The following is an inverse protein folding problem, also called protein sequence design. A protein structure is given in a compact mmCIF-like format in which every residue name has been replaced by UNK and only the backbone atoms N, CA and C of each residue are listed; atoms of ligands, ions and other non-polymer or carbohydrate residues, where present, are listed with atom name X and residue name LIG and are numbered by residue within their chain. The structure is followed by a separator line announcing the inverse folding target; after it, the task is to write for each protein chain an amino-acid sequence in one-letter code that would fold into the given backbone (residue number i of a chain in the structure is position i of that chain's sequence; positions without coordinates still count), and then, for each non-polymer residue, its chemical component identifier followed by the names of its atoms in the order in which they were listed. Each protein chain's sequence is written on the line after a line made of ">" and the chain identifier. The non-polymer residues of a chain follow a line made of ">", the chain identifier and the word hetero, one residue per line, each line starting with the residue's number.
data_IF_712285642575
#
_entry.id   IF_712285642575
#
_cell.length_a   1.000
_cell.length_b   1.000
_cell.length_c   1.000
_cell.angle_alpha   90.00
_cell.angle_beta   90.00
_cell.angle_gamma   90.00
#
_symmetry.space_group_name_H-M   'P 1'
#
loop_
_entity.id
_entity.type
_entity.pdbx_description
1 polymer ?
#
# COMPACT_ATOMS: atom_id res chain seq x y z
N UNK A 1 15.98 3.90 -8.46
CA UNK A 1 15.92 2.91 -9.65
C UNK A 1 16.31 3.10 -11.06
N UNK A 2 17.02 3.30 -11.57
CA UNK A 2 18.32 3.67 -13.08
C UNK A 2 16.86 3.89 -14.12
N UNK A 3 16.80 5.34 -14.60
CA UNK A 3 15.81 6.19 -15.38
C UNK A 3 15.88 4.89 -16.71
N UNK A 4 16.50 4.21 -17.00
CA UNK A 4 16.33 3.41 -18.32
C UNK A 4 15.45 2.22 -17.75
N UNK A 5 15.62 1.79 -16.68
CA UNK A 5 15.12 0.45 -16.44
C UNK A 5 13.31 1.40 -15.86
N UNK A 6 13.28 2.41 -15.66
CA UNK A 6 11.47 2.59 -15.35
C UNK A 6 11.59 3.00 -16.84
N UNK A 7 12.06 3.68 -17.82
CA UNK A 7 11.25 4.14 -19.08
C UNK A 7 10.91 2.50 -19.66
N UNK A 8 11.81 0.93 -19.68
CA UNK A 8 11.92 -0.40 -20.11
C UNK A 8 10.50 -0.86 -19.08
N UNK A 9 10.27 -0.69 -18.03
CA UNK A 9 9.22 -1.22 -17.30
C UNK A 9 7.79 -0.35 -17.63
N UNK A 10 7.74 0.84 -17.78
CA UNK A 10 6.82 1.86 -18.50
C UNK A 10 6.36 1.32 -19.81
N UNK A 11 7.21 0.89 -20.62
CA UNK A 11 6.83 0.54 -22.12
C UNK A 11 6.28 -0.96 -21.49
N UNK A 12 6.88 -1.76 -20.83
CA UNK A 12 6.63 -3.30 -21.07
C UNK A 12 5.27 -3.30 -20.58
N UNK A 13 4.79 -2.69 -19.48
CA UNK A 13 3.46 -2.82 -19.11
C UNK A 13 2.63 -2.06 -19.23
N UNK A 14 2.84 -1.13 -20.68
CA UNK A 14 1.70 0.11 -21.06
C UNK A 14 1.45 1.40 -20.21
N UNK A 15 2.29 1.09 -19.02
CA UNK A 15 2.32 2.28 -17.50
C UNK A 15 2.31 3.59 -18.53
N UNK A 16 1.43 4.90 -18.78
CA UNK A 16 1.58 5.79 -18.90
C UNK A 16 1.03 6.85 -18.01
N UNK A 17 2.32 7.21 -17.11
CA UNK A 17 2.07 8.19 -16.35
C UNK A 17 1.24 9.61 -16.25
N UNK A 18 0.21 9.80 -15.84
CA UNK A 18 -0.82 10.73 -15.85
C UNK A 18 -0.92 11.36 -14.77
N UNK A 19 -0.24 12.73 -15.57
CA UNK A 19 -0.85 14.39 -14.25
C UNK A 19 -1.92 13.98 -13.87
N UNK A 20 -2.71 13.97 -14.49
CA UNK A 20 -4.48 13.93 -13.38
C UNK A 20 -4.13 13.08 -12.64
N UNK A 21 -3.52 12.17 -12.83
CA UNK A 21 -4.01 11.00 -11.48
C UNK A 21 -2.99 11.13 -10.36
N UNK A 22 -2.21 12.46 -10.50
CA UNK A 22 -1.39 12.59 -9.43
C UNK A 22 0.32 11.72 -9.61
N UNK A 23 -0.03 10.99 -10.98
CA UNK A 23 1.24 9.77 -11.10
C UNK A 23 2.62 10.36 -11.01
N UNK A 24 3.60 10.89 -10.02
CA UNK A 24 4.74 10.99 -9.69
C UNK A 24 5.69 9.46 -9.09
N UNK A 25 6.34 9.15 -9.99
CA UNK A 25 7.45 7.80 -9.47
C UNK A 25 8.23 8.49 -9.11
N UNK A 26 8.40 8.35 -7.32
CA UNK A 26 9.59 8.51 -6.79
C UNK A 26 10.81 7.24 -7.70
N UNK A 27 11.91 8.02 -8.03
CA UNK A 27 12.80 7.09 -8.19
C UNK A 27 14.13 7.30 -7.58
N UNK A 28 13.98 8.62 -6.59
CA UNK A 28 15.11 9.33 -5.75
C UNK A 28 15.38 7.81 -4.79
N UNK A 29 16.39 7.14 -4.70
CA UNK A 29 16.70 6.27 -3.29
C UNK A 29 16.96 6.95 -2.50
N UNK A 30 17.97 7.96 -2.31
CA UNK A 30 18.15 9.12 -0.73
C UNK A 30 16.80 9.59 -0.30
N UNK A 31 15.62 9.83 -0.98
CA UNK A 31 14.56 10.30 -0.77
C UNK A 31 13.62 8.74 -0.04
N UNK A 32 13.74 7.76 -0.74
CA UNK A 32 12.98 6.35 -0.10
C UNK A 32 13.72 6.10 0.90
N UNK A 33 15.27 6.41 0.98
CA UNK A 33 15.61 5.64 2.27
C UNK A 33 15.70 6.32 3.48
N UNK A 34 15.21 7.86 3.27
CA UNK A 34 14.82 8.51 4.33
C UNK A 34 13.29 8.37 4.61
N UNK A 35 12.39 7.89 4.06
CA UNK A 35 10.99 7.92 4.16
C UNK A 35 10.88 6.43 5.37
N UNK A 36 11.09 5.61 4.79
CA UNK A 36 11.47 4.34 5.63
C UNK A 36 12.50 4.48 6.60
N UNK A 37 13.59 5.40 6.79
CA UNK A 37 14.37 5.73 8.47
C UNK A 37 13.26 6.12 8.76
N UNK A 38 12.50 7.72 8.29
CA UNK A 38 11.85 8.69 9.21
C UNK A 38 10.32 7.93 10.06
N UNK A 39 10.11 6.95 9.22
CA UNK A 39 9.05 5.91 9.26
C UNK A 39 9.29 4.85 10.62
N UNK A 40 10.77 4.60 10.70
CA UNK A 40 11.60 3.97 11.92
C UNK A 40 10.68 2.29 11.84
N UNK A 41 10.51 2.05 10.27
CA UNK A 41 9.87 0.41 9.67
C UNK A 41 10.90 -0.66 10.87
N UNK A 42 10.72 -1.72 11.47
CA UNK A 42 10.84 -2.36 12.18
C UNK A 42 10.92 -3.91 11.29
N UNK A 43 11.58 -5.19 11.96
CA UNK A 43 10.87 -6.03 11.76
C UNK A 43 9.86 -7.09 12.06
N UNK A 44 9.24 -6.42 12.75
CA UNK A 44 8.06 -6.61 13.35
C UNK A 44 6.64 -6.06 12.75
N UNK A 45 7.03 -4.93 12.22
CA UNK A 45 6.20 -4.23 11.31
C UNK A 45 5.38 -4.44 10.27
N UNK A 46 3.77 -4.35 10.74
CA UNK A 46 2.81 -3.94 9.39
C UNK A 46 2.73 -2.66 8.96
N UNK A 47 3.12 -2.80 7.61
CA UNK A 47 3.16 -1.54 7.04
C UNK A 47 1.99 -1.54 5.63
N UNK A 48 1.39 -0.93 5.17
CA UNK A 48 0.67 -0.39 4.78
C UNK A 48 0.89 0.35 3.92
N UNK A 49 1.01 0.11 2.59
CA UNK A 49 1.77 0.99 1.35
C UNK A 49 0.74 1.76 0.18
N UNK A 50 0.13 3.18 -0.38
CA UNK A 50 -0.97 3.40 -0.93
C UNK A 50 0.18 4.30 -2.36
N UNK A 51 -0.65 3.39 -3.34
CA UNK A 51 -0.06 3.78 -4.74
C UNK A 51 1.56 3.06 -4.84
N UNK A 52 2.08 2.17 -4.99
CA UNK A 52 3.37 1.80 -4.98
C UNK A 52 3.71 2.17 -6.40
N UNK A 53 3.01 2.02 -7.23
CA UNK A 53 3.38 2.41 -8.47
C UNK A 53 4.43 1.61 -8.97
N UNK A 54 5.43 1.83 -9.39
CA UNK A 54 6.73 0.32 -9.47
C UNK A 54 7.15 -0.44 -8.92
N UNK A 55 6.62 0.09 -6.99
CA UNK A 55 7.25 -0.41 -6.54
C UNK A 55 8.55 -0.20 -5.68
N UNK A 56 9.47 1.07 -6.49
CA UNK A 56 10.27 1.25 -5.58
C UNK A 56 10.37 1.24 -4.26
N UNK A 57 9.60 2.28 -3.42
CA UNK A 57 9.44 2.12 -2.20
C UNK A 57 8.68 1.07 -1.61
N UNK A 58 8.11 -0.21 -2.22
CA UNK A 58 7.46 -1.32 -1.78
C UNK A 58 8.65 -2.35 -1.47
N UNK A 59 9.68 -2.53 -2.20
CA UNK A 59 10.79 -3.47 -2.08
C UNK A 59 11.76 -3.00 -1.30
N UNK A 60 12.01 -1.76 -0.77
CA UNK A 60 12.54 -0.99 0.47
C UNK A 60 11.58 -1.30 1.94
N UNK A 61 10.30 -1.25 1.77
CA UNK A 61 9.95 -1.63 2.84
C UNK A 61 9.63 -3.26 2.80
N UNK A 62 9.75 -4.21 2.01
CA UNK A 62 9.76 -5.42 2.30
C UNK A 62 10.79 -6.01 2.81
N UNK A 63 11.86 -5.31 2.52
CA UNK A 63 13.18 -5.62 3.28
C UNK A 63 13.49 -5.09 4.76
N UNK A 64 12.70 -4.65 5.89
CA UNK A 64 12.28 -4.20 6.85
C UNK A 64 11.17 -4.78 7.77
N UNK A 65 9.87 -5.18 6.64
CA UNK A 65 9.05 -4.55 7.78
C UNK A 65 8.57 -6.43 7.93
N UNK A 66 7.70 -6.84 8.89
CA UNK A 66 7.29 -8.03 8.84
C UNK A 66 6.18 -8.69 7.88
N UNK A 67 5.63 -7.67 7.22
CA UNK A 67 4.47 -7.95 5.81
C UNK A 67 4.07 -6.56 6.03
N UNK A 68 3.72 -5.97 4.32
CA UNK A 68 3.35 -5.28 3.53
C UNK A 68 1.94 -5.48 2.69
N UNK A 69 1.14 -4.76 2.39
CA UNK A 69 0.11 -4.32 2.11
C UNK A 69 0.03 -3.67 1.51
N UNK A 70 0.24 -3.83 -0.21
CA UNK A 70 0.41 -2.93 -1.15
C UNK A 70 -0.85 -2.34 -1.97
N UNK A 71 -1.86 -0.99 -1.73
CA UNK A 71 -3.25 -1.14 -2.94
C UNK A 71 -2.34 -0.43 -4.09
N UNK A 72 -2.84 -0.70 -4.68
CA UNK A 72 -2.59 -0.07 -6.15
C UNK A 72 -4.01 0.32 -6.84
N UNK A 73 -4.05 1.42 -7.44
CA UNK A 73 -5.61 1.50 -8.48
C UNK A 73 -4.94 1.50 -9.62
N UNK A 74 -3.92 1.64 -10.63
CA UNK A 74 -3.97 1.21 -11.84
C UNK A 74 -3.44 0.28 -11.85
N UNK A 75 -4.63 -0.53 -13.03
CA UNK A 75 -4.25 -1.58 -12.96
C UNK A 75 -2.91 -2.58 -14.06
N UNK A 76 -2.26 -1.73 -14.39
CA UNK A 76 -1.02 -1.75 -15.53
C UNK A 76 0.21 -1.62 -14.54
N UNK A 77 0.35 -0.80 -13.60
CA UNK A 77 1.37 -1.08 -12.16
C UNK A 77 0.65 -2.41 -11.46
N UNK A 78 -0.53 -2.10 -11.36
CA UNK A 78 -0.37 -3.64 -10.64
C UNK A 78 -0.01 -4.72 -11.09
N UNK A 79 -0.81 -5.08 -12.44
CA UNK A 79 -0.18 -6.19 -13.00
C UNK A 79 1.74 -6.08 -13.50
N UNK A 80 2.55 -5.04 -13.28
CA UNK A 80 3.89 -4.94 -13.30
C UNK A 80 4.34 -5.12 -11.99
N UNK A 81 3.39 -5.06 -11.03
CA UNK A 81 3.83 -5.59 -9.48
C UNK A 81 3.66 -6.74 -9.01
N UNK A 82 2.64 -7.47 -9.77
CA UNK A 82 2.28 -8.79 -9.56
C UNK A 82 3.28 -9.72 -10.08
N UNK A 83 4.25 -9.44 -10.75
CA UNK A 83 4.93 -10.15 -12.21
C UNK A 83 6.39 -9.72 -11.40
N UNK A 84 6.69 -8.35 -11.13
CA UNK A 84 8.12 -8.08 -11.09
C UNK A 84 8.70 -8.05 -9.33
N UNK A 85 7.86 -8.21 -8.56
CA UNK A 85 8.16 -7.97 -7.15
C UNK A 85 7.23 -9.10 -6.03
N UNK A 86 6.41 -9.14 -6.56
CA UNK A 86 5.28 -10.13 -5.46
C UNK A 86 6.07 -11.81 -5.66
N UNK A 87 6.61 -12.51 -6.78
CA UNK A 87 7.33 -13.53 -6.74
C UNK A 87 8.66 -13.53 -5.89
N UNK A 88 9.01 -12.17 -5.30
CA UNK A 88 10.37 -11.73 -4.95
C UNK A 88 10.38 -11.63 -3.42
N UNK A 89 9.28 -11.13 -3.23
CA UNK A 89 8.87 -10.93 -1.14
C UNK A 89 8.21 -11.25 -0.95
N UNK A 90 7.75 -12.49 -0.17
CA UNK A 90 6.85 -13.55 0.17
C UNK A 90 5.97 -13.03 1.13
N UNK A 91 6.74 -11.47 2.10
CA UNK A 91 6.11 -10.67 3.05
C UNK A 91 5.20 -9.70 2.44
N UNK A 92 4.85 -9.26 0.85
CA UNK A 92 3.92 -8.93 -0.12
C UNK A 92 2.64 -9.07 -0.25
N UNK A 93 2.05 -8.36 -0.18
CA UNK A 93 0.17 -8.58 -0.58
C UNK A 93 0.20 -7.22 -0.92
N UNK A 94 -0.51 -7.91 -2.38
CA UNK A 94 -0.73 -6.93 -3.69
C UNK A 94 -2.27 -6.72 -3.79
N UNK A 95 -2.87 -5.51 -2.82
CA UNK A 95 -4.44 -5.54 -3.66
C UNK A 95 -4.51 -4.07 -4.38
N UNK A 96 -5.18 -4.97 -5.98
CA UNK A 96 -5.75 -3.81 -6.59
C UNK A 96 -7.31 -3.09 -6.54
N UNK A 97 -6.70 -1.66 -6.29
CA UNK A 97 -8.62 -1.47 -6.14
C UNK A 97 -7.80 0.14 -5.36
N UNK A 98 -9.60 0.71 -5.65
CA UNK A 98 -8.90 2.12 -4.97
C UNK A 98 -9.03 2.26 -3.64
N UNK A 99 -7.71 2.70 -2.97
CA UNK A 99 -7.44 2.75 -1.48
C UNK A 99 -9.00 3.81 -0.45
N UNK A 100 -9.60 4.87 -1.30
CA UNK A 100 -10.58 5.65 -0.53
C UNK A 100 -11.80 4.45 -0.84
N UNK A 101 -12.01 3.49 -1.07
CA UNK A 101 -12.97 2.91 -1.45
C UNK A 101 -13.71 1.55 -0.16
N UNK A 102 -14.97 1.71 0.14
CA UNK A 102 -15.07 1.11 1.53
C UNK A 102 -14.80 -0.39 1.23
N UNK A 103 -14.36 -1.21 0.08
CA UNK A 103 -13.74 -2.60 -0.28
C UNK A 103 -12.32 -2.23 0.25
N UNK A 104 -11.58 -1.17 -0.22
CA UNK A 104 -10.62 -1.20 0.27
C UNK A 104 -10.06 -1.35 1.87
N UNK A 105 -10.98 -0.10 2.48
CA UNK A 105 -10.97 -0.19 3.88
C UNK A 105 -11.23 -2.19 4.80
N UNK A 106 -12.45 -2.25 4.35
CA UNK A 106 -12.64 -3.31 4.46
C UNK A 106 -11.02 -4.60 4.37
N UNK A 107 -10.72 -4.66 3.25
CA UNK A 107 -9.29 -5.07 3.33
C UNK A 107 -8.14 -5.21 3.76
N UNK A 108 -7.88 -3.84 4.59
CA UNK A 108 -7.07 -3.20 5.13
C UNK A 108 -7.57 -3.61 6.67
N UNK A 109 -8.64 -3.63 6.81
CA UNK A 109 -8.40 -4.56 8.24
C UNK A 109 -8.74 -6.20 8.48
N UNK A 110 -9.18 -6.88 7.54
CA UNK A 110 -8.72 -8.11 7.67
C UNK A 110 -7.53 -8.92 7.49
N UNK A 111 -6.69 -7.98 6.33
CA UNK A 111 -5.51 -7.99 6.34
C UNK A 111 -4.85 -7.65 7.82
N UNK A 112 -4.70 -6.82 8.58
CA UNK A 112 -4.58 -6.74 9.65
C UNK A 112 -4.88 -7.23 10.96
N UNK A 113 -5.95 -8.04 10.72
CA UNK A 113 -6.15 -9.18 11.84
C UNK A 113 -5.89 -10.40 11.29
N UNK A 114 -4.55 -10.44 10.38
CA UNK A 114 -4.12 -11.63 9.95
C UNK A 114 -5.23 -12.68 9.16
N UNK A 115 -6.19 -11.94 8.84
CA UNK A 115 -6.85 -13.15 7.58
C UNK A 115 -5.78 -13.55 6.49
N UNK A 116 -6.21 -14.43 5.41
CA UNK A 116 -6.00 -14.77 4.55
C UNK A 116 -6.62 -15.13 3.14
N UNK A 117 -6.96 -14.33 2.22
CA UNK A 117 -7.56 -13.80 1.23
C UNK A 117 -8.72 -12.60 1.55
N UNK A 118 -9.42 -12.54 0.51
CA UNK A 118 -10.25 -11.09 0.50
C UNK A 118 -11.61 -11.43 0.67
N UNK A 119 -12.88 -11.29 1.87
CA UNK A 119 -14.21 -11.06 1.31
C UNK A 119 -14.66 -10.56 0.20
N UNK A 120 -15.54 -11.43 -0.81
CA UNK A 120 -16.16 -10.59 -1.90
C UNK A 120 -17.52 -9.60 -1.58
N UNK A 121 -18.08 -10.19 -0.03
CA UNK A 121 -18.88 -9.10 0.02
C UNK A 121 -18.41 -8.53 1.08
N UNK A 122 -18.40 -6.54 1.54
CA UNK A 122 -18.39 -6.01 2.28
C UNK A 122 -19.48 -5.59 3.10
N UNK A 123 -20.19 -6.13 4.54
CA UNK A 123 -20.68 -5.28 5.39
C UNK A 123 -20.16 -4.58 6.49
N UNK A 124 -20.11 -3.58 6.64
CA UNK A 124 -19.12 -2.98 7.45
C UNK A 124 -19.86 -2.55 8.32
N UNK A 125 -21.50 -2.45 8.66
CA UNK A 125 -22.24 -2.83 9.45
C UNK A 125 -22.66 -4.25 10.40
N UNK A 126 -22.25 -4.97 9.88
CA UNK A 126 -21.58 -6.11 10.41
C UNK A 126 -21.48 -6.35 12.14
N UNK A 127 -22.07 -7.18 12.73
CA UNK A 127 -21.33 -7.62 14.27
C UNK A 127 -20.11 -8.33 14.18
N UNK A 128 -19.82 -9.12 12.87
CA UNK A 128 -18.33 -10.00 12.98
C UNK A 128 -17.48 -8.94 12.69
N UNK A 129 -18.15 -7.64 11.88
CA UNK A 129 -16.92 -6.32 11.45
C UNK A 129 -16.48 -5.79 12.47
N UNK A 130 -17.44 -5.25 13.46
CA UNK A 130 -17.17 -4.48 14.67
C UNK A 130 -16.28 -5.48 15.76
N UNK A 131 -16.43 -6.81 15.49
CA UNK A 131 -15.74 -7.66 16.22
C UNK A 131 -14.51 -7.78 15.76
N UNK A 132 -14.29 -7.96 14.45
CA UNK A 132 -12.67 -7.82 13.89
C UNK A 132 -12.34 -6.39 14.24
N UNK A 133 -12.63 -5.58 14.03
CA UNK A 133 -12.46 -3.78 14.69
C UNK A 133 -11.70 -4.18 15.96
N UNK A 134 -12.43 -4.41 16.49
CA UNK A 134 -12.07 -4.29 18.53
C UNK A 134 -11.25 -5.30 18.50
N UNK A 135 -10.55 -6.46 17.86
CA UNK A 135 -9.85 -7.68 17.67
C UNK A 135 -8.55 -6.54 17.19
N UNK A 136 -8.53 -5.78 16.94
CA UNK A 136 -7.02 -4.83 16.05
C UNK A 136 -6.47 -4.39 17.61
N UNK A 137 -5.34 -5.08 18.05
CA UNK A 137 -4.57 -4.81 18.76
C UNK A 137 -2.92 -4.72 17.91
N UNK A 138 -3.31 -4.56 16.83
CA UNK A 138 -1.79 -4.59 16.31
C UNK A 138 -1.58 -3.17 15.80
N UNK A 139 -0.71 -2.55 16.23
CA UNK A 139 0.15 -1.15 15.55
C UNK A 139 0.47 -1.54 14.48
N UNK A 140 0.33 -0.60 13.42
CA UNK A 140 0.62 -0.61 11.71
C UNK A 140 1.12 0.73 11.24
N UNK A 141 2.23 1.09 10.54
CA UNK A 141 2.10 2.25 9.76
C UNK A 141 1.99 1.97 8.54
N UNK A 142 1.56 3.37 8.02
CA UNK A 142 1.25 3.75 6.61
C UNK A 142 2.65 4.22 6.14
N UNK A 143 3.26 4.09 4.83
CA UNK A 143 4.09 4.38 4.40
C UNK A 143 3.87 4.74 2.65
N UNK A 144 3.73 6.26 2.04
CA UNK A 144 3.26 5.99 1.16
C UNK A 144 3.77 7.63 -0.03
N UNK A 145 3.92 7.53 -1.02
CA UNK A 145 4.13 8.53 -1.87
C UNK A 145 2.60 9.20 -2.69
N UNK A 146 1.89 9.87 -1.59
CA UNK A 146 0.55 9.89 -1.90
C UNK A 146 0.43 10.91 -2.97
N UNK A 147 -0.50 10.70 -4.07
CA UNK A 147 -1.07 12.14 -5.33
C UNK A 147 -1.72 12.81 -4.01
N UNK A 148 -1.55 14.36 -4.65
CA UNK A 148 -2.22 15.60 -3.89
C UNK A 148 -3.63 15.48 -3.56
N UNK A 149 -4.32 15.01 -4.81
CA UNK A 149 -5.86 14.74 -5.23
C UNK A 149 -6.49 13.82 -3.83
N UNK A 150 -5.72 12.74 -3.71
CA UNK A 150 -6.41 11.93 -2.43
C UNK A 150 -5.72 12.24 -1.29
N UNK A 151 -4.84 12.68 -0.73
CA UNK A 151 -3.56 12.74 0.37
C UNK A 151 -5.14 13.14 1.53
N UNK A 152 -5.98 14.42 1.47
CA UNK A 152 -6.75 14.74 2.62
C UNK A 152 -7.86 13.75 2.62
N UNK A 153 -8.30 13.15 1.48
CA UNK A 153 -9.55 12.05 1.67
C UNK A 153 -9.06 10.77 2.85
N UNK A 154 -7.42 10.21 2.20
CA UNK A 154 -7.06 9.18 2.83
C UNK A 154 -6.40 9.75 4.15
N UNK A 155 -5.95 10.38 4.76
CA UNK A 155 -5.54 10.76 5.89
C UNK A 155 -7.24 10.95 6.85
N UNK A 156 -7.96 11.57 6.00
CA UNK A 156 -9.54 11.41 7.16
C UNK A 156 -9.87 9.85 7.24
N UNK A 157 -9.91 9.03 6.50
CA UNK A 157 -9.97 7.84 6.19
C UNK A 157 -8.94 6.73 7.27
N UNK A 158 -7.64 7.36 7.03
CA UNK A 158 -6.98 6.30 7.57
C UNK A 158 -6.84 6.65 9.66
N UNK A 159 -6.73 8.12 9.69
CA UNK A 159 -7.01 8.51 11.21
C UNK A 159 -8.36 8.24 12.12
N UNK A 160 -9.60 8.47 11.26
CA UNK A 160 -10.73 8.87 11.69
C UNK A 160 -12.15 7.27 11.68
N UNK A 161 -11.80 6.98 10.32
CA UNK A 161 -12.66 5.19 10.55
C UNK A 161 -11.92 3.91 10.32
N UNK A 162 -10.23 3.60 10.55
CA UNK A 162 -9.72 3.26 11.11
C UNK A 162 -8.98 3.41 12.56
N UNK A 163 -8.68 2.00 12.98
CA UNK A 163 -7.49 2.28 14.28
C UNK A 163 -6.40 3.03 13.57
N UNK A 164 -6.22 4.20 14.57
CA UNK A 164 -4.88 4.64 14.07
C UNK A 164 -3.57 4.18 14.04
N UNK A 165 -3.19 4.38 12.61
CA UNK A 165 -1.34 3.86 12.49
C UNK A 165 -1.02 4.53 13.73
N UNK A 166 0.40 3.73 13.99
CA UNK A 166 1.64 4.43 14.89
C UNK A 166 2.41 5.42 14.02
N UNK A 167 2.44 5.28 12.52
CA UNK A 167 3.25 6.62 12.09
C UNK A 167 2.28 5.90 10.73
N UNK A 168 2.14 7.53 10.35
CA UNK A 168 1.82 8.12 8.75
C UNK A 168 2.87 9.14 8.31
#
# INVERSE_FOLDING_TARGET
>A
MDPLKLQQLLNRYNIKPSRSKGQNFLLDVDVIARMVEVAGVQADDLVIEIGPGLGVLTKSLCEKAKAVLAIELDENAAVALRKELVPKHANLTLWEGDALSNRAFHHRVEWLAGKQGWSEKVDLKSSSYKELLSKLDRSYKIVANLPYQITSKFLRSALVDLPRPSVM
#
